data_IF_178583254591
#
_entry.id   IF_178583254591
#
_cell.length_a   1.000
_cell.length_b   1.000
_cell.length_c   1.000
_cell.angle_alpha   90.00
_cell.angle_beta   90.00
_cell.angle_gamma   90.00
#
_symmetry.space_group_name_H-M   'P 1'
#
loop_
_entity.id
_entity.type
_entity.pdbx_description
1 polymer ?
#
# COMPACT_ATOMS: atom_id res chain seq x y z
N UNK A 1 -8.06 -0.48 -15.65
CA UNK A 1 -8.04 -1.50 -15.40
C UNK A 1 -6.74 -1.15 -14.50
N UNK A 2 -6.09 -1.16 -14.09
CA UNK A 2 -4.82 -0.85 -13.10
C UNK A 2 -5.53 -0.09 -12.31
N UNK A 3 -5.62 0.77 -12.27
CA UNK A 3 -6.11 1.65 -11.13
C UNK A 3 -7.12 1.42 -10.75
N UNK A 4 -8.31 0.57 -10.89
CA UNK A 4 -9.65 0.22 -10.62
C UNK A 4 -9.17 -1.25 -9.44
N UNK A 5 -8.03 -1.99 -10.21
CA UNK A 5 -7.13 -2.68 -9.23
C UNK A 5 -6.45 -2.67 -7.70
N UNK A 6 -5.74 -1.53 -8.32
CA UNK A 6 -4.98 -1.01 -6.80
C UNK A 6 -6.02 -0.21 -5.96
N UNK A 7 -7.20 0.55 -6.36
CA UNK A 7 -8.02 1.19 -5.44
C UNK A 7 -8.60 0.12 -5.01
N UNK A 8 -9.35 -1.31 -5.68
CA UNK A 8 -9.54 -2.45 -4.70
C UNK A 8 -8.78 -3.15 -4.06
N UNK A 9 -7.44 -2.94 -3.98
CA UNK A 9 -6.43 -3.78 -3.30
C UNK A 9 -6.22 -3.07 -1.77
N UNK A 10 -5.93 -1.62 -2.16
CA UNK A 10 -5.67 -0.51 -1.36
C UNK A 10 -7.10 -0.69 -0.42
N UNK A 11 -8.31 -0.40 -0.96
CA UNK A 11 -9.12 -0.68 -0.44
C UNK A 11 -9.98 -1.68 0.92
N UNK A 12 -9.49 -3.25 0.51
CA UNK A 12 -9.35 -3.85 0.90
C UNK A 12 -7.98 -4.06 2.15
N UNK A 13 -7.16 -3.73 2.08
CA UNK A 13 -5.82 -3.14 3.00
C UNK A 13 -6.64 -2.06 4.21
N UNK A 14 -7.31 -1.30 4.00
CA UNK A 14 -7.66 -0.07 4.72
C UNK A 14 -9.20 -0.81 5.48
N UNK A 15 -9.79 -1.69 4.94
CA UNK A 15 -10.80 -2.04 5.61
C UNK A 15 -10.24 -3.51 6.37
N UNK A 16 -9.48 -3.92 6.78
CA UNK A 16 -8.99 -4.98 7.43
C UNK A 16 -9.68 -6.33 6.86
N UNK A 17 -9.58 -6.25 6.00
CA UNK A 17 -9.94 -7.12 5.17
C UNK A 17 -9.05 -8.32 4.44
N UNK A 18 -7.93 -7.40 3.71
CA UNK A 18 -6.94 -8.29 3.66
C UNK A 18 -5.59 -7.24 3.83
N UNK A 19 -5.23 -7.90 4.52
CA UNK A 19 -3.68 -7.30 5.52
C UNK A 19 -2.46 -8.36 5.24
N UNK A 20 -2.85 -9.31 4.31
CA UNK A 20 -2.02 -10.36 3.70
C UNK A 20 -0.68 -9.49 3.55
N UNK A 21 0.86 -9.83 3.57
CA UNK A 21 1.92 -9.36 2.77
C UNK A 21 1.64 -9.50 1.17
N UNK A 22 0.71 -10.59 0.96
CA UNK A 22 0.41 -11.03 -0.31
C UNK A 22 -0.44 -9.48 -1.31
N UNK A 23 -1.10 -9.46 -0.54
CA UNK A 23 -1.99 -7.91 -0.50
C UNK A 23 -0.81 -6.61 -0.43
N UNK A 24 -0.05 -6.33 0.26
CA UNK A 24 0.71 -5.54 0.09
C UNK A 24 1.59 -5.32 -1.00
N UNK A 25 1.99 -6.81 -1.20
CA UNK A 25 3.29 -6.86 -2.31
C UNK A 25 2.65 -6.44 -4.15
N UNK A 26 1.19 -7.22 -3.34
CA UNK A 26 0.60 -6.57 -4.94
C UNK A 26 -0.11 -5.16 -5.14
N UNK A 27 -0.19 -4.54 -3.65
CA UNK A 27 -0.33 -2.78 -4.04
C UNK A 27 0.87 -2.19 -4.30
N UNK A 28 2.28 -2.81 -3.79
CA UNK A 28 3.18 -2.11 -4.37
C UNK A 28 3.75 -2.30 -5.91
N UNK A 29 3.75 -3.21 -6.91
CA UNK A 29 4.33 -3.57 -8.04
C UNK A 29 3.17 -3.13 -8.37
N UNK A 30 1.58 -2.98 -8.59
CA UNK A 30 0.85 -1.72 -9.30
C UNK A 30 1.08 -0.67 -9.24
N UNK A 31 1.77 -0.01 -7.72
CA UNK A 31 2.06 1.29 -7.89
C UNK A 31 3.01 1.50 -8.19
N UNK A 32 4.42 0.84 -8.52
CA UNK A 32 5.63 0.44 -9.27
C UNK A 32 5.02 0.85 -10.59
N UNK A 33 3.96 0.00 -11.24
CA UNK A 33 3.68 -0.20 -12.41
C UNK A 33 2.70 1.20 -13.00
N UNK A 34 2.44 1.86 -11.80
CA UNK A 34 1.93 3.04 -12.61
C UNK A 34 3.33 4.39 -13.27
N UNK A 35 4.70 4.24 -12.91
CA UNK A 35 5.49 4.92 -13.18
C UNK A 35 5.60 6.19 -12.86
N UNK A 36 4.49 6.64 -11.80
CA UNK A 36 4.66 7.86 -11.03
C UNK A 36 5.99 8.27 -10.52
N UNK A 37 6.38 9.60 -10.86
CA UNK A 37 7.45 10.55 -10.01
C UNK A 37 6.94 11.04 -8.78
N UNK A 38 6.08 10.79 -8.29
CA UNK A 38 5.41 11.66 -7.01
C UNK A 38 6.51 10.82 -5.52
N UNK A 39 6.59 11.99 -5.01
CA UNK A 39 7.34 11.01 -3.75
C UNK A 39 6.82 10.15 -3.05
N UNK A 40 5.44 10.94 -2.89
CA UNK A 40 4.34 9.95 -1.98
C UNK A 40 3.94 8.55 -2.49
N UNK A 41 4.49 8.16 -3.67
CA UNK A 41 4.27 6.80 -4.33
C UNK A 41 5.30 6.14 -4.01
N UNK A 42 6.34 6.85 -4.32
CA UNK A 42 7.83 5.96 -4.22
C UNK A 42 8.26 5.92 -2.78
N UNK A 43 8.02 6.49 -1.35
CA UNK A 43 7.66 6.23 -0.53
C UNK A 43 6.94 5.67 0.04
N UNK A 44 5.86 5.44 -0.31
CA UNK A 44 4.38 4.15 -0.38
C UNK A 44 5.02 2.82 -0.64
N UNK A 45 5.90 2.68 -2.00
CA UNK A 45 6.10 1.33 -2.16
C UNK A 45 7.59 0.97 -1.15
N UNK A 46 8.41 2.05 -1.06
CA UNK A 46 9.42 1.63 0.37
C UNK A 46 9.11 1.13 1.08
N UNK A 47 8.06 1.37 2.08
CA UNK A 47 7.50 1.14 2.99
C UNK A 47 6.69 -0.05 2.79
N UNK A 48 5.87 -0.68 1.78
CA UNK A 48 5.09 -1.34 1.33
C UNK A 48 6.21 -2.81 1.49
N UNK A 49 7.19 -2.51 1.35
CA UNK A 49 8.66 -3.37 1.14
C UNK A 49 9.07 -3.91 2.31
N UNK A 50 8.94 -2.98 3.46
CA UNK A 50 9.26 -3.04 4.90
C UNK A 50 7.42 -3.33 5.69
N UNK A 51 6.58 -3.70 5.16
CA UNK A 51 5.58 -4.04 5.76
C UNK A 51 5.47 -5.51 6.27
N UNK A 52 5.12 -5.66 7.82
CA UNK A 52 4.82 -7.21 8.07
C UNK A 52 3.65 -6.74 8.71
N UNK A 53 2.83 -7.73 8.92
CA UNK A 53 1.41 -7.95 9.76
C UNK A 53 1.89 -8.35 11.32
N UNK A 54 1.21 -7.32 12.01
CA UNK A 54 1.22 -7.36 14.00
C UNK A 54 3.06 -6.96 13.40
N UNK A 55 3.62 -5.93 13.07
CA UNK A 55 4.95 -5.29 12.72
C UNK A 55 4.90 -4.46 13.94
N UNK A 56 5.04 -3.01 13.83
CA UNK A 56 5.18 -1.64 14.65
C UNK A 56 6.57 -1.45 14.75
N UNK A 57 7.36 -1.62 15.98
CA UNK A 57 8.29 -0.66 16.30
C UNK A 57 9.74 -1.00 15.11
N UNK A 58 9.84 -1.63 14.53
CA UNK A 58 11.19 -2.11 13.48
C UNK A 58 10.49 -2.52 12.14
N UNK A 59 9.19 -3.08 11.81
CA UNK A 59 8.71 -3.13 10.50
C UNK A 59 7.60 -2.16 10.78
N UNK A 60 6.94 -1.70 9.64
CA UNK A 60 5.36 -1.17 9.44
C UNK A 60 4.06 -2.36 9.60
N UNK A 61 3.64 -1.58 10.50
CA UNK A 61 2.51 -2.57 10.65
C UNK A 61 1.13 -2.25 9.78
N UNK A 62 -0.05 -2.85 9.83
CA UNK A 62 -1.51 -2.51 9.32
C UNK A 62 -1.59 -1.31 9.10
N UNK A 63 -1.70 -0.69 10.79
CA UNK A 63 -2.02 1.01 10.68
C UNK A 63 -1.26 1.70 10.20
N UNK A 64 -0.20 1.51 10.19
CA UNK A 64 0.83 2.87 9.52
C UNK A 64 0.33 2.17 7.92
N UNK A 65 0.84 1.55 7.52
CA UNK A 65 0.27 1.06 6.39
C UNK A 65 -0.59 1.48 5.65
N UNK A 66 -2.25 1.23 6.29
CA UNK A 66 -3.39 1.96 6.04
C UNK A 66 -3.37 3.17 6.13
N UNK A 67 -2.63 4.10 6.81
CA UNK A 67 -2.87 5.49 6.88
C UNK A 67 -1.94 6.15 6.01
N UNK A 68 -1.10 5.42 5.26
CA UNK A 68 -0.35 5.99 4.02
C UNK A 68 -1.09 5.71 2.75
N UNK A 69 -1.88 4.37 2.58
CA UNK A 69 -2.36 4.35 1.45
C UNK A 69 -3.82 4.63 1.52
N UNK A 70 -4.23 5.81 2.43
CA UNK A 70 -5.42 6.26 1.92
C UNK A 70 -4.83 7.97 1.99
N UNK A 71 -3.96 8.35 1.89
CA UNK A 71 -3.21 9.39 1.15
C UNK A 71 -3.17 9.10 -0.60
N UNK A 72 -2.46 8.38 -0.39
CA UNK A 72 -2.74 7.24 -2.02
C UNK A 72 -4.14 7.32 -2.43
N UNK A 73 -5.01 6.95 -2.02
CA UNK A 73 -6.46 7.00 -2.93
C UNK A 73 -6.73 8.49 -3.23
N UNK A 74 -6.16 9.55 -2.27
CA UNK A 74 -6.56 10.63 -2.84
C UNK A 74 -5.78 11.79 -3.91
N UNK A 75 -5.14 10.96 -4.43
CA UNK A 75 -4.01 10.87 -5.65
C UNK A 75 -4.29 10.44 -6.58
N UNK A 76 -4.82 9.20 -6.62
CA UNK A 76 -5.47 8.38 -7.75
C UNK A 76 -6.43 8.56 -7.92
#
# INVERSE_FOLDING_TARGET
>A
MLENELTYSIQQFIDKKDISVKNANKIEFLLESLNSEQELVENTILMLASYLPNGGKYMYDEDQVAYELKKILKIL
#
